data_IF_267147383061
#
_entry.id   IF_267147383061
#
_cell.length_a   1.000
_cell.length_b   1.000
_cell.length_c   1.000
_cell.angle_alpha   90.00
_cell.angle_beta   90.00
_cell.angle_gamma   90.00
#
_symmetry.space_group_name_H-M   'P 1'
#
loop_
_entity.id
_entity.type
_entity.pdbx_description
1 polymer ?
#
# COMPACT_ATOMS: atom_id res chain seq x y z
N UNK A 1 12.98 -38.51 23.39
CA UNK A 1 11.43 -38.16 22.49
C UNK A 1 10.78 -37.44 22.74
N UNK A 2 10.24 -36.61 22.62
CA UNK A 2 9.29 -35.30 22.89
C UNK A 2 9.96 -33.90 22.76
N UNK A 3 9.90 -33.28 21.83
CA UNK A 3 9.64 -31.47 21.79
C UNK A 3 9.03 -30.71 22.21
N UNK A 4 9.15 -29.32 21.53
CA UNK A 4 8.42 -28.60 21.76
C UNK A 4 8.52 -27.78 20.15
N UNK A 5 7.26 -27.84 19.62
CA UNK A 5 5.72 -27.41 19.70
C UNK A 5 5.43 -26.22 19.21
N UNK A 6 5.69 -25.05 18.29
CA UNK A 6 4.81 -24.56 18.09
C UNK A 6 4.24 -22.99 18.91
N UNK A 7 5.31 -22.29 18.58
CA UNK A 7 4.79 -20.80 18.75
C UNK A 7 3.82 -20.24 18.02
N UNK A 8 3.08 -20.57 17.83
CA UNK A 8 1.33 -20.26 17.24
C UNK A 8 1.16 -18.41 17.54
N UNK A 9 2.06 -17.55 16.94
CA UNK A 9 1.36 -16.13 16.77
C UNK A 9 0.03 -15.94 17.47
N UNK A 10 0.31 -15.74 18.92
CA UNK A 10 -0.70 -14.99 19.71
C UNK A 10 -0.54 -13.22 20.02
N UNK A 11 -0.46 -12.45 19.27
CA UNK A 11 -0.11 -10.83 18.17
C UNK A 11 -1.50 -10.90 17.48
N UNK A 12 -2.29 -10.43 17.62
CA UNK A 12 -3.31 -9.82 16.44
C UNK A 12 -4.82 -9.23 16.78
N UNK A 13 -5.50 -9.90 17.61
CA UNK A 13 -7.08 -9.73 17.59
C UNK A 13 -7.52 -8.40 18.19
N UNK A 14 -6.77 -7.36 19.06
CA UNK A 14 -7.39 -6.26 19.29
C UNK A 14 -7.00 -5.19 18.30
N UNK A 15 -5.92 -5.48 17.02
CA UNK A 15 -5.52 -4.82 16.61
C UNK A 15 -6.64 -5.42 15.49
N UNK A 16 -6.84 -6.16 15.04
CA UNK A 16 -8.15 -6.46 13.97
C UNK A 16 -9.30 -5.77 13.98
N UNK A 17 -9.80 -6.05 15.39
CA UNK A 17 -11.05 -5.45 15.45
C UNK A 17 -10.99 -3.86 15.59
N UNK A 18 -9.85 -3.46 15.39
CA UNK A 18 -9.38 -1.41 15.43
C UNK A 18 -9.28 -0.99 14.19
N UNK A 19 -9.17 -1.85 13.36
CA UNK A 19 -8.96 -1.85 11.91
C UNK A 19 -10.19 -2.24 10.84
N UNK A 20 -11.06 -2.94 11.53
CA UNK A 20 -12.64 -3.35 11.12
C UNK A 20 -13.39 -1.95 11.46
N UNK A 21 -13.30 -1.87 12.76
CA UNK A 21 -14.02 -0.44 13.73
C UNK A 21 -13.75 0.88 12.96
N UNK A 22 -12.02 0.76 12.22
CA UNK A 22 -11.92 2.16 11.61
C UNK A 22 -12.46 2.23 10.06
N UNK A 23 -12.86 1.15 9.40
CA UNK A 23 -12.78 0.63 8.06
C UNK A 23 -14.73 1.41 8.68
N UNK A 24 -15.07 0.54 9.77
CA UNK A 24 -17.25 0.68 9.58
C UNK A 24 -17.06 2.29 9.74
N UNK A 25 -16.43 3.05 10.59
CA UNK A 25 -16.24 3.91 10.59
C UNK A 25 -16.21 5.19 9.56
N UNK A 26 -15.87 4.98 8.61
CA UNK A 26 -15.68 5.49 7.95
C UNK A 26 -16.50 5.30 6.39
N UNK A 27 -17.32 3.69 6.69
CA UNK A 27 -18.18 3.70 5.80
C UNK A 27 -19.45 4.46 6.46
N UNK A 28 -19.85 4.29 7.67
CA UNK A 28 -20.66 5.16 8.50
C UNK A 28 -21.09 6.11 8.12
N UNK A 29 -19.92 7.30 8.58
CA UNK A 29 -19.16 8.67 7.81
C UNK A 29 -19.61 8.81 6.11
N UNK A 30 -19.37 7.95 5.16
CA UNK A 30 -19.89 8.00 3.70
C UNK A 30 -21.25 7.79 3.90
N UNK A 31 -22.38 6.90 4.75
CA UNK A 31 -23.48 6.99 4.58
C UNK A 31 -23.98 7.85 4.99
N UNK A 32 -23.63 8.72 6.29
CA UNK A 32 -24.12 9.82 6.89
C UNK A 32 -24.58 10.59 5.76
N UNK A 33 -23.46 11.20 4.61
CA UNK A 33 -23.03 12.26 3.86
C UNK A 33 -24.07 11.97 2.95
N UNK A 34 -24.64 10.79 2.52
CA UNK A 34 -25.79 10.32 1.56
C UNK A 34 -27.10 10.29 2.02
N UNK A 35 -27.38 10.66 3.45
CA UNK A 35 -28.38 11.00 4.35
C UNK A 35 -28.99 9.66 4.30
N UNK A 36 -28.97 8.74 4.73
CA UNK A 36 -29.18 7.01 4.60
C UNK A 36 -29.66 7.57 6.36
N UNK A 37 -30.70 7.80 6.86
CA UNK A 37 -31.14 7.86 8.39
C UNK A 37 -31.67 6.51 8.63
N UNK A 38 -31.34 6.04 9.89
CA UNK A 38 -31.81 5.27 10.56
C UNK A 38 -33.37 4.52 10.77
N UNK A 39 -34.25 5.45 10.50
CA UNK A 39 -35.49 5.54 10.60
C UNK A 39 -36.63 5.09 9.44
N UNK A 40 -35.82 4.72 8.44
CA UNK A 40 -36.56 4.67 7.31
C UNK A 40 -36.20 3.30 6.36
N UNK A 41 -35.03 2.88 7.07
CA UNK A 41 -34.22 1.65 6.95
C UNK A 41 -34.72 0.11 6.45
N UNK A 42 -35.26 -0.40 7.62
CA UNK A 42 -35.69 -1.19 7.99
C UNK A 42 -36.42 -2.29 6.59
N UNK A 43 -37.33 -1.76 5.96
CA UNK A 43 -38.25 -2.20 5.01
C UNK A 43 -37.45 -2.12 3.76
N UNK A 44 -36.47 -1.21 3.46
CA UNK A 44 -35.54 -1.29 2.58
C UNK A 44 -34.27 -1.31 2.50
N UNK A 45 -33.38 -2.22 3.15
CA UNK A 45 -32.32 -2.67 3.39
C UNK A 45 -32.09 -3.32 1.93
N UNK A 46 -32.77 -4.16 1.53
CA UNK A 46 -32.07 -5.00 0.49
C UNK A 46 -31.88 -4.45 -0.14
N UNK A 47 -32.88 -3.21 -1.07
CA UNK A 47 -32.87 -2.38 -2.01
C UNK A 47 -31.55 -1.19 -2.01
N UNK A 48 -31.36 -1.17 -1.26
CA UNK A 48 -30.30 -0.35 -0.59
C UNK A 48 -29.22 -0.69 -0.49
N UNK A 49 -29.38 -2.00 0.08
CA UNK A 49 -27.80 -2.79 -0.26
C UNK A 49 -27.69 -3.27 -1.90
N UNK A 50 -28.75 -3.11 -3.06
CA UNK A 50 -28.60 -3.72 -3.62
C UNK A 50 -28.25 -2.55 -5.06
N UNK A 51 -27.96 -1.40 -4.34
CA UNK A 51 -28.26 0.08 -5.12
C UNK A 51 -26.62 0.11 -5.68
N UNK A 52 -26.66 0.32 -6.98
CA UNK A 52 -25.29 0.63 -8.11
C UNK A 52 -24.51 1.97 -6.69
N UNK A 53 -25.34 2.81 -6.34
CA UNK A 53 -24.43 4.07 -5.84
C UNK A 53 -24.11 3.67 -4.47
N UNK A 54 -24.92 2.90 -3.26
CA UNK A 54 -24.08 2.16 -2.27
C UNK A 54 -22.73 1.02 -2.37
N UNK A 55 -22.56 0.54 -3.69
CA UNK A 55 -22.02 -0.86 -3.77
C UNK A 55 -20.96 0.31 -4.05
N UNK A 56 -20.71 1.09 -5.36
CA UNK A 56 -20.16 1.75 -5.67
C UNK A 56 -19.51 2.51 -4.49
N UNK A 57 -19.78 3.56 -3.68
CA UNK A 57 -19.48 4.05 -2.54
C UNK A 57 -18.42 2.96 -1.50
N UNK A 58 -19.57 2.05 -1.25
CA UNK A 58 -18.79 0.99 -0.63
C UNK A 58 -17.11 0.59 -0.97
N UNK A 59 -17.50 0.32 -2.74
CA UNK A 59 -16.16 0.01 -3.28
C UNK A 59 -14.75 1.15 -2.95
N UNK A 60 -15.38 2.45 -3.67
CA UNK A 60 -14.42 3.36 -3.04
C UNK A 60 -13.58 3.68 -1.49
N UNK A 61 -14.99 3.60 -0.51
CA UNK A 61 -14.38 4.05 0.51
C UNK A 61 -13.62 2.84 1.21
N UNK A 62 -13.68 1.50 0.86
CA UNK A 62 -12.78 -0.38 0.64
C UNK A 62 -11.21 0.51 0.29
N UNK A 63 -11.55 1.21 -1.11
CA UNK A 63 -10.12 1.25 -1.50
C UNK A 63 -9.16 2.39 -1.11
N UNK A 64 -10.09 3.29 -0.25
CA UNK A 64 -9.41 4.48 0.02
C UNK A 64 -9.30 3.77 1.24
N UNK A 65 -9.48 3.00 1.72
CA UNK A 65 -8.71 2.51 3.06
C UNK A 65 -7.68 1.71 2.89
N UNK A 66 -7.53 0.74 2.30
CA UNK A 66 -6.26 -0.02 2.04
C UNK A 66 -5.25 0.75 1.33
N UNK A 67 -5.76 2.14 0.44
CA UNK A 67 -4.61 3.20 -0.10
C UNK A 67 -3.72 3.70 1.40
N UNK A 68 -4.55 4.37 2.25
CA UNK A 68 -4.35 5.04 3.51
C UNK A 68 -3.34 4.04 4.35
N UNK A 69 -3.54 2.75 4.28
CA UNK A 69 -3.09 1.54 5.25
C UNK A 69 -1.70 1.42 4.81
N UNK A 70 -2.10 1.25 3.13
CA UNK A 70 -0.73 1.41 2.46
C UNK A 70 0.55 2.63 2.50
N UNK A 71 -0.09 3.18 2.51
CA UNK A 71 0.62 4.88 2.64
C UNK A 71 1.36 4.59 4.07
N UNK A 72 0.33 4.42 5.35
CA UNK A 72 1.06 4.35 6.61
C UNK A 72 2.09 2.97 6.67
N UNK A 73 1.66 2.26 6.00
CA UNK A 73 2.99 1.18 6.34
C UNK A 73 3.88 1.07 5.33
N UNK A 74 3.93 2.54 3.91
CA UNK A 74 5.27 2.44 3.51
C UNK A 74 5.91 4.19 4.57
N UNK A 75 5.25 4.78 5.09
CA UNK A 75 5.92 5.37 6.48
C UNK A 75 6.69 4.99 7.40
N UNK A 76 6.00 3.99 7.72
CA UNK A 76 6.52 3.07 9.09
C UNK A 76 7.64 2.28 8.71
N UNK A 77 7.58 1.52 7.41
CA UNK A 77 8.76 1.14 6.60
C UNK A 77 10.23 1.71 6.66
N UNK A 78 9.75 3.06 5.73
CA UNK A 78 11.01 3.78 5.48
C UNK A 78 11.45 4.68 7.09
N UNK A 79 10.53 4.98 7.56
CA UNK A 79 11.43 5.70 8.75
C UNK A 79 12.16 5.13 9.98
N UNK A 80 11.56 3.19 10.30
CA UNK A 80 12.62 2.88 10.40
C UNK A 80 13.90 2.16 9.33
N UNK A 81 13.72 2.69 8.15
CA UNK A 81 14.83 2.36 7.82
C UNK A 81 15.62 3.38 7.19
N UNK A 82 15.12 4.98 7.96
CA UNK A 82 15.67 5.94 7.58
C UNK A 82 17.13 6.64 7.33
N UNK A 83 17.76 5.61 7.35
CA UNK A 83 19.18 5.78 6.78
C UNK A 83 19.65 5.19 5.59
N UNK A 84 18.83 4.07 5.02
CA UNK A 84 19.06 3.10 3.66
C UNK A 84 18.03 3.95 2.62
N UNK A 85 16.51 4.86 3.14
CA UNK A 85 15.70 5.15 2.74
C UNK A 85 15.97 6.42 2.02
N UNK A 86 17.34 7.29 2.21
CA UNK A 86 17.28 8.80 1.40
C UNK A 86 16.24 9.23 1.33
N UNK A 87 15.13 9.50 2.19
CA UNK A 87 13.87 10.09 1.81
C UNK A 87 14.62 11.51 1.84
N UNK A 88 14.63 12.37 0.65
CA UNK A 88 15.05 13.29 0.38
C UNK A 88 13.96 14.53 1.35
N UNK A 89 14.08 16.38 0.73
CA UNK A 89 13.57 17.05 1.94
C UNK A 89 11.68 17.10 0.99
N UNK A 90 11.63 16.72 -0.22
CA UNK A 90 10.39 16.61 -0.93
C UNK A 90 9.05 15.84 -0.11
N UNK A 91 8.35 16.46 0.65
CA UNK A 91 7.12 15.69 0.85
C UNK A 91 6.34 15.04 -0.45
N UNK A 92 5.86 13.68 -0.82
CA UNK A 92 5.22 13.66 -1.81
C UNK A 92 5.17 11.74 -2.09
N UNK A 93 3.86 10.82 -2.53
CA UNK A 93 4.24 10.00 -2.53
C UNK A 93 5.24 9.17 -3.58
N UNK A 94 5.69 9.98 -4.77
CA UNK A 94 6.78 9.65 -5.49
C UNK A 94 8.06 9.31 -4.98
N UNK A 95 8.07 10.18 -3.77
CA UNK A 95 9.65 10.51 -2.75
C UNK A 95 9.58 9.13 -1.93
N UNK A 96 8.16 9.09 -1.12
CA UNK A 96 7.95 7.67 -0.31
C UNK A 96 7.91 6.38 -0.84
N UNK A 97 7.39 6.39 -2.10
CA UNK A 97 7.80 5.07 -2.82
C UNK A 97 9.06 4.85 -3.68
N UNK A 98 10.24 5.58 -3.52
CA UNK A 98 11.18 5.62 -3.88
C UNK A 98 12.43 5.40 -2.96
N UNK A 99 11.95 5.97 -1.45
CA UNK A 99 12.34 5.27 -0.34
C UNK A 99 12.41 4.15 -0.15
N UNK A 100 11.24 3.58 -0.29
CA UNK A 100 10.65 2.04 0.26
C UNK A 100 11.60 1.42 -1.00
N UNK A 101 11.27 1.49 -2.34
CA UNK A 101 11.90 0.96 -3.32
C UNK A 101 13.62 0.41 -3.11
N UNK A 102 14.47 1.93 -2.64
CA UNK A 102 15.57 1.74 -1.77
C UNK A 102 15.91 0.93 -1.23
N UNK A 103 15.03 0.73 0.50
CA UNK A 103 15.20 -0.36 1.28
C UNK A 103 14.96 -1.39 0.46
N UNK A 104 14.05 -1.66 -0.65
CA UNK A 104 13.11 -3.31 -1.05
C UNK A 104 14.38 -3.72 -2.22
N UNK A 105 14.81 -2.81 -2.53
CA UNK A 105 16.10 -3.25 -3.68
C UNK A 105 17.37 -2.40 -3.35
N UNK A 106 18.31 -3.52 -2.45
CA UNK A 106 19.74 -2.79 -1.86
C UNK A 106 20.36 -2.77 -3.56
N UNK A 107 20.68 -1.98 -3.86
CA UNK A 107 21.39 -0.96 -5.22
C UNK A 107 22.39 -2.30 -4.90
N UNK A 108 22.32 -2.57 -6.42
CA UNK A 108 23.29 -3.45 -7.28
C UNK A 108 25.34 -2.84 -7.06
N UNK A 109 25.09 -2.18 -6.31
CA UNK A 109 27.10 -1.14 -6.15
C UNK A 109 27.42 -2.03 -5.40
N UNK A 110 26.75 -2.77 -4.70
CA UNK A 110 27.28 -3.69 -3.14
C UNK A 110 27.40 -4.87 -3.54
N UNK A 111 28.61 -5.09 -4.48
CA UNK A 111 28.78 -6.71 -4.63
C UNK A 111 29.54 -7.69 -3.24
N UNK A 112 28.75 -6.96 -2.01
CA UNK A 112 29.62 -7.50 -0.54
C UNK A 112 28.39 -7.87 0.27
N UNK A 113 27.01 -7.96 0.00
CA UNK A 113 26.23 -7.17 1.05
C UNK A 113 25.37 -8.71 0.90
N UNK A 114 25.97 -9.63 1.73
CA UNK A 114 24.58 -10.94 1.97
C UNK A 114 23.53 -10.61 2.79
N UNK A 115 22.52 -10.01 2.19
CA UNK A 115 21.05 -9.28 3.08
C UNK A 115 20.38 -9.75 1.95
N UNK A 116 19.84 -10.98 1.80
CA UNK A 116 18.40 -10.98 0.87
C UNK A 116 17.40 -10.31 0.84
N UNK A 117 17.43 -9.37 0.01
CA UNK A 117 16.00 -8.41 -0.35
C UNK A 117 14.95 -9.01 -0.81
N UNK A 118 13.98 -8.97 -0.50
CA UNK A 118 12.67 -9.73 -0.76
C UNK A 118 11.86 -9.34 -2.37
N UNK A 119 12.85 -8.14 -3.10
CA UNK A 119 12.66 -8.33 -3.98
C UNK A 119 13.70 -8.47 -4.78
N UNK A 120 14.74 -9.31 -4.98
CA UNK A 120 15.74 -9.66 -5.55
C UNK A 120 15.48 -10.52 -6.88
N UNK A 121 15.27 -9.61 -7.83
CA UNK A 121 15.03 -10.07 -9.40
C UNK A 121 16.24 -11.00 -9.68
N UNK A 122 16.16 -12.40 -10.30
CA UNK A 122 17.60 -12.85 -10.60
C UNK A 122 18.17 -12.38 -11.54
N UNK A 123 19.62 -11.96 -10.77
CA UNK A 123 21.04 -11.83 -10.95
C UNK A 123 21.85 -12.41 -12.31
N UNK A 124 21.32 -14.03 -12.65
CA UNK A 124 21.93 -14.79 -13.26
C UNK A 124 21.49 -14.90 -14.86
N UNK A 125 20.87 -13.95 -14.92
CA UNK A 125 20.32 -13.47 -16.40
C UNK A 125 20.76 -12.00 -16.55
N UNK A 126 21.57 -11.60 -17.42
CA UNK A 126 21.44 -9.71 -17.18
C UNK A 126 20.17 -9.00 -18.08
N UNK A 127 19.29 -9.16 -17.65
CA UNK A 127 17.85 -8.54 -17.46
C UNK A 127 18.28 -7.20 -17.04
N UNK A 128 18.56 -5.90 -17.92
CA UNK A 128 18.26 -4.96 -18.25
C UNK A 128 16.92 -4.38 -18.14
N UNK A 129 16.40 -3.48 -16.99
CA UNK A 129 15.41 -3.46 -16.97
C UNK A 129 14.52 -2.83 -18.01
N UNK A 130 14.04 -3.53 -19.10
CA UNK A 130 13.74 -2.95 -20.41
C UNK A 130 13.27 -1.63 -20.39
N UNK A 131 12.31 -1.24 -19.56
CA UNK A 131 11.90 0.01 -19.20
C UNK A 131 12.87 1.35 -18.87
N UNK A 132 13.84 0.78 -18.28
CA UNK A 132 15.00 1.95 -17.69
C UNK A 132 14.69 1.75 -16.30
N UNK A 133 15.29 2.78 -15.64
CA UNK A 133 15.09 3.54 -14.46
C UNK A 133 14.68 5.25 -14.20
N UNK A 134 14.04 5.32 -13.57
CA UNK A 134 13.08 7.07 -12.86
C UNK A 134 13.75 6.80 -11.87
N UNK A 135 14.31 8.21 -11.92
CA UNK A 135 14.88 8.84 -10.49
C UNK A 135 15.96 7.00 -9.65
N UNK A 136 16.70 6.60 -10.53
CA UNK A 136 17.46 5.58 -9.89
C UNK A 136 16.99 4.22 -9.70
N UNK A 137 15.64 4.10 -9.56
CA UNK A 137 14.48 2.81 -9.03
C UNK A 137 13.88 2.28 -10.59
N UNK A 138 13.79 0.92 -10.66
CA UNK A 138 13.04 0.45 -12.15
C UNK A 138 11.35 1.23 -12.51
N UNK A 139 10.82 1.73 -13.00
CA UNK A 139 10.30 2.16 -14.03
C UNK A 139 8.58 1.36 -13.14
N UNK A 140 8.85 0.36 -13.63
CA UNK A 140 7.51 -0.64 -13.19
C UNK A 140 6.80 -0.20 -11.80
N UNK A 141 8.00 -1.41 -10.80
CA UNK A 141 8.24 -1.46 -9.31
C UNK A 141 7.53 0.46 -8.86
N UNK A 142 7.35 1.57 -9.48
CA UNK A 142 7.78 2.83 -9.30
C UNK A 142 6.27 3.43 -9.66
N UNK A 143 5.74 2.81 -10.62
CA UNK A 143 4.55 2.72 -11.21
C UNK A 143 3.24 2.17 -10.07
N UNK A 144 3.54 0.58 -9.74
CA UNK A 144 2.75 -0.23 -9.55
C UNK A 144 2.59 0.13 -7.84
N UNK A 145 3.54 0.73 -7.54
CA UNK A 145 3.63 0.70 -5.64
C UNK A 145 2.39 2.54 -5.97
N UNK A 146 2.92 3.64 -6.74
CA UNK A 146 2.10 4.57 -6.55
C UNK A 146 0.75 4.38 -6.87
N UNK A 147 0.37 3.46 -8.03
CA UNK A 147 -1.44 3.01 -7.92
C UNK A 147 -1.35 1.92 -6.69
N UNK A 148 -0.34 1.33 -5.72
CA UNK A 148 -1.17 1.04 -4.73
C UNK A 148 -1.20 1.87 -3.43
N UNK A 149 -0.85 2.97 -3.64
CA UNK A 149 -0.64 4.02 -2.81
C UNK A 149 -1.72 4.90 -3.17
N UNK A 150 -2.59 4.72 -4.03
CA UNK A 150 -3.96 5.11 -4.60
C UNK A 150 -3.57 6.64 -5.31
N UNK A 151 -1.73 7.01 -5.59
CA UNK A 151 -1.79 8.55 -6.10
C UNK A 151 -1.86 8.12 -7.61
N UNK A 152 -2.30 8.04 -8.70
CA UNK A 152 -2.67 7.87 -9.59
C UNK A 152 -1.92 8.96 -10.76
N UNK A 153 -1.96 10.37 -9.82
CA UNK A 153 -1.45 11.24 -10.41
C UNK A 153 0.33 11.36 -10.79
N UNK A 154 1.05 10.84 -9.39
CA UNK A 154 2.32 10.42 -9.68
C UNK A 154 2.72 9.21 -10.17
N UNK A 155 1.99 7.93 -10.58
CA UNK A 155 2.08 6.98 -11.52
C UNK A 155 1.87 7.81 -12.54
N UNK A 156 1.47 8.03 -13.05
CA UNK A 156 1.05 9.22 -14.77
C UNK A 156 2.53 10.01 -15.16
N UNK A 157 2.54 10.85 -13.65
CA UNK A 157 4.31 11.67 -13.59
C UNK A 157 5.42 10.47 -13.92
N UNK A 158 5.60 9.54 -13.34
CA UNK A 158 6.69 8.19 -13.06
C UNK A 158 6.71 7.82 -14.71
N UNK A 159 5.17 7.76 -15.22
CA UNK A 159 5.30 6.85 -16.84
C UNK A 159 6.08 8.08 -17.62
N UNK A 160 5.57 9.51 -17.56
CA UNK A 160 6.13 10.47 -18.41
C UNK A 160 7.66 10.97 -18.25
N UNK A 161 8.10 10.83 -17.00
CA UNK A 161 9.19 10.85 -16.35
C UNK A 161 10.38 9.60 -17.05
N UNK A 162 9.41 8.32 -17.65
CA UNK A 162 10.40 7.36 -18.22
C UNK A 162 10.24 7.57 -19.86
N UNK A 163 9.15 8.00 -20.85
CA UNK A 163 9.59 8.33 -21.83
C UNK A 163 10.28 9.69 -22.22
#
# INVERSE_FOLDING_TARGET
MEGPGSSGKVRQTHSDLTEIWSLFSRFAQCFQKQGITHDSAADRVLELRASESLQHQLILCALDHLGSEFVRFLTVAVSNHARVAKLGGLPGTRALVRAYLNISLPTMNDSASNNSSVLQFPDESGVEYEDGLVDGVPVWPMIYYCLRASDGQAAVDVARAAS
#
